data_IF_332983818193
#
_entry.id   IF_332983818193
#
_cell.length_a   1.000
_cell.length_b   1.000
_cell.length_c   1.000
_cell.angle_alpha   90.00
_cell.angle_beta   90.00
_cell.angle_gamma   90.00
#
_symmetry.space_group_name_H-M   'P 1'
#
loop_
_entity.id
_entity.type
_entity.pdbx_description
1 polymer ?
#
# COMPACT_ATOMS: atom_id res chain seq x y z
N UNK A 1 -12.69 -31.87 -9.66
CA UNK A 1 -12.17 -30.87 -8.70
C UNK A 1 -11.65 -29.81 -9.97
N UNK A 2 -12.91 -28.57 -9.80
CA UNK A 2 -12.96 -27.48 -10.59
C UNK A 2 -11.50 -26.85 -10.18
N UNK A 3 -10.40 -26.27 -10.98
CA UNK A 3 -9.62 -25.41 -10.63
C UNK A 3 -10.28 -24.22 -10.47
N UNK A 4 -10.15 -23.49 -9.30
CA UNK A 4 -10.33 -21.85 -9.45
C UNK A 4 -9.50 -20.97 -9.96
N UNK A 5 -10.19 -20.90 -11.07
CA UNK A 5 -9.16 -19.64 -12.05
C UNK A 5 -9.64 -18.37 -11.64
N UNK A 6 -8.95 -17.83 -10.74
CA UNK A 6 -8.75 -16.31 -10.15
C UNK A 6 -9.58 -15.67 -11.63
N UNK A 7 -10.61 -15.10 -11.26
CA UNK A 7 -11.22 -13.89 -12.59
C UNK A 7 -10.32 -12.73 -12.89
N UNK A 8 -9.46 -13.03 -14.10
CA UNK A 8 -8.24 -12.16 -14.20
C UNK A 8 -9.16 -10.37 -14.78
N UNK A 9 -10.38 -10.30 -14.18
CA UNK A 9 -10.94 -9.21 -14.82
C UNK A 9 -11.06 -8.47 -13.60
N UNK A 10 -10.73 -8.43 -12.28
CA UNK A 10 -10.64 -7.77 -11.20
C UNK A 10 -9.49 -7.24 -10.80
N UNK A 11 -9.65 -5.65 -10.50
CA UNK A 11 -8.20 -5.41 -9.96
C UNK A 11 -7.99 -6.02 -8.73
N UNK A 12 -7.21 -6.18 -8.18
CA UNK A 12 -6.86 -7.10 -6.79
C UNK A 12 -6.88 -5.46 -5.36
N UNK A 13 -7.20 -5.96 -4.37
CA UNK A 13 -7.78 -5.02 -3.19
C UNK A 13 -7.06 -4.27 -3.00
N UNK A 14 -5.71 -5.23 -2.61
CA UNK A 14 -4.62 -5.21 -2.51
C UNK A 14 -3.74 -3.86 -3.12
N UNK A 15 -3.69 -4.03 -4.52
CA UNK A 15 -3.38 -2.91 -5.34
C UNK A 15 -4.07 -1.45 -4.90
N UNK A 16 -5.27 -1.51 -4.38
CA UNK A 16 -6.11 -0.36 -3.84
C UNK A 16 -5.60 0.15 -2.91
N UNK A 17 -5.33 -0.71 -1.84
CA UNK A 17 -4.72 -0.26 -0.54
C UNK A 17 -3.47 0.53 -0.41
N UNK A 18 -2.62 -0.41 -1.48
CA UNK A 18 -1.44 -0.28 -2.09
C UNK A 18 -1.10 1.61 -2.22
N UNK A 19 -2.80 2.05 -3.20
CA UNK A 19 -2.38 3.65 -3.68
C UNK A 19 -2.78 4.41 -3.15
N UNK A 20 -3.99 4.00 -2.21
CA UNK A 20 -4.14 4.42 -0.90
C UNK A 20 -3.40 4.84 0.20
N UNK A 21 -2.75 3.95 0.29
CA UNK A 21 -1.56 4.13 1.90
C UNK A 21 -0.31 5.16 0.94
N UNK A 22 0.27 4.89 -0.49
CA UNK A 22 1.40 5.62 -0.53
C UNK A 22 1.21 6.61 -1.08
N UNK A 23 -0.65 6.78 -1.61
CA UNK A 23 -0.56 8.72 -1.78
C UNK A 23 -0.70 9.18 -0.58
N UNK A 24 -1.26 8.87 0.57
CA UNK A 24 -1.39 9.23 1.75
C UNK A 24 0.04 9.90 2.26
N UNK A 25 0.92 8.50 3.10
CA UNK A 25 2.78 8.98 2.87
C UNK A 25 2.89 10.42 2.21
N UNK A 26 3.13 9.92 0.73
CA UNK A 26 3.66 10.81 -0.16
C UNK A 26 2.99 12.27 0.17
N UNK A 27 1.66 12.54 0.09
CA UNK A 27 1.24 13.74 0.20
C UNK A 27 1.69 14.28 1.89
N UNK A 28 1.81 13.10 3.28
CA UNK A 28 2.17 13.79 4.27
C UNK A 28 3.96 14.02 4.13
N UNK A 29 4.69 13.67 3.39
CA UNK A 29 6.25 14.03 2.86
C UNK A 29 5.85 15.44 2.49
N UNK A 30 5.41 15.60 1.72
CA UNK A 30 5.19 17.00 1.27
C UNK A 30 4.64 17.79 1.82
N UNK A 31 3.61 17.95 2.71
CA UNK A 31 3.28 18.60 3.96
C UNK A 31 4.20 19.18 4.43
N UNK A 32 5.15 17.92 4.75
CA UNK A 32 6.32 18.56 5.98
C UNK A 32 7.24 19.49 4.85
N UNK A 33 7.61 18.85 3.82
CA UNK A 33 8.39 19.69 3.24
C UNK A 33 7.94 21.54 3.22
N UNK A 34 6.66 21.76 2.85
CA UNK A 34 6.23 22.44 3.32
C UNK A 34 6.04 23.00 4.32
N UNK A 35 5.89 22.79 5.57
CA UNK A 35 5.60 23.13 7.09
C UNK A 35 7.27 23.13 7.08
N UNK A 36 8.46 22.64 6.66
CA UNK A 36 10.04 22.72 6.92
C UNK A 36 10.35 24.02 6.68
N UNK A 37 9.94 24.25 5.12
CA UNK A 37 10.21 25.47 4.42
C UNK A 37 9.71 26.95 5.59
N UNK A 38 8.37 27.08 5.47
CA UNK A 38 8.36 27.72 6.72
C UNK A 38 8.85 28.52 7.92
N UNK A 39 9.17 27.11 8.23
CA UNK A 39 9.93 27.06 9.81
C UNK A 39 11.41 27.89 10.02
N UNK A 40 11.80 27.27 8.37
CA UNK A 40 13.14 27.99 8.14
C UNK A 40 13.75 29.21 7.12
N UNK A 41 12.97 29.78 6.87
CA UNK A 41 12.55 30.62 5.61
C UNK A 41 14.05 31.88 6.08
N UNK A 42 14.61 31.81 6.79
CA UNK A 42 15.35 32.55 7.35
C UNK A 42 16.56 32.24 7.71
N UNK A 43 16.92 30.92 7.57
CA UNK A 43 18.46 30.21 7.83
C UNK A 43 18.18 29.26 6.58
N UNK A 44 18.74 29.51 5.57
CA UNK A 44 19.23 28.90 4.65
C UNK A 44 19.66 27.25 4.42
N UNK A 45 20.67 27.22 5.56
CA UNK A 45 21.12 25.67 5.82
C UNK A 45 20.23 24.90 6.55
N UNK A 46 19.54 25.59 7.36
CA UNK A 46 18.33 24.17 7.57
C UNK A 46 17.08 24.29 7.52
N UNK A 47 16.93 25.21 5.99
CA UNK A 47 16.06 25.26 4.98
C UNK A 47 16.15 24.04 3.82
N UNK A 48 17.53 24.14 3.50
CA UNK A 48 17.45 22.96 2.10
C UNK A 48 17.62 21.94 2.12
N UNK A 49 18.29 21.71 3.53
CA UNK A 49 18.49 19.63 3.23
C UNK A 49 17.24 19.32 4.40
N UNK A 50 16.52 19.65 5.37
CA UNK A 50 15.39 18.93 5.18
C UNK A 50 14.50 19.05 4.52
N UNK A 51 14.14 20.20 3.65
CA UNK A 51 13.13 20.19 2.54
C UNK A 51 13.39 19.27 1.18
N UNK A 52 14.76 19.50 0.98
CA UNK A 52 14.99 18.05 0.01
C UNK A 52 14.80 17.08 0.65
N UNK A 53 15.24 16.30 1.50
CA UNK A 53 14.66 15.33 2.42
C UNK A 53 13.37 14.88 2.20
N UNK A 54 12.67 15.50 2.76
CA UNK A 54 11.33 15.41 2.61
C UNK A 54 10.50 14.99 0.83
N UNK A 55 11.02 15.83 0.17
CA UNK A 55 10.70 15.85 -1.16
C UNK A 55 11.44 14.70 -1.89
N UNK A 56 12.53 14.10 -1.54
CA UNK A 56 13.05 13.39 -2.06
C UNK A 56 12.05 11.73 -1.12
N UNK A 57 11.76 11.45 0.10
CA UNK A 57 11.03 10.85 0.62
C UNK A 57 9.64 10.42 -0.05
N UNK A 58 8.80 11.72 -0.31
CA UNK A 58 7.88 11.95 -1.23
C UNK A 58 8.08 11.16 -2.60
N UNK A 59 9.22 12.12 -3.05
CA UNK A 59 9.58 10.86 -4.42
C UNK A 59 9.77 9.82 -5.10
N UNK A 60 9.97 9.12 -3.54
CA UNK A 60 10.75 7.25 -3.20
C UNK A 60 9.34 6.79 -3.23
N UNK A 61 8.06 7.25 -2.96
CA UNK A 61 6.97 6.88 -2.56
C UNK A 61 6.23 6.73 -3.95
N UNK A 62 6.70 7.83 -4.59
CA UNK A 62 5.71 7.87 -6.21
C UNK A 62 6.51 6.62 -7.39
N UNK A 63 7.76 6.73 -6.98
CA UNK A 63 8.58 5.85 -7.81
C UNK A 63 8.32 4.12 -7.75
N UNK A 64 8.16 3.94 -6.26
CA UNK A 64 7.92 2.73 -5.87
C UNK A 64 6.72 2.24 -6.72
N UNK A 65 5.37 3.62 -5.77
CA UNK A 65 3.94 3.17 -6.73
C UNK A 65 3.82 2.72 -8.20
N UNK A 66 4.56 3.63 -8.54
CA UNK A 66 4.68 3.83 -10.09
C UNK A 66 5.51 2.23 -10.59
N UNK A 67 6.44 1.84 -9.99
CA UNK A 67 7.30 0.74 -10.49
C UNK A 67 6.49 -0.49 -9.87
N UNK A 68 5.95 -0.66 -8.98
CA UNK A 68 4.80 -1.70 -8.40
C UNK A 68 3.79 -2.15 -9.13
N UNK A 69 2.87 -0.65 -9.90
CA UNK A 69 2.08 -0.77 -10.73
C UNK A 69 2.12 -1.74 -11.85
N UNK A 70 3.58 -0.83 -12.36
CA UNK A 70 4.14 -1.56 -13.46
C UNK A 70 4.42 -3.05 -13.55
N UNK A 71 5.20 -3.38 -12.46
CA UNK A 71 5.87 -4.31 -11.99
C UNK A 71 4.69 -6.12 -12.14
N UNK A 72 3.61 -5.49 -11.63
CA UNK A 72 2.04 -6.36 -11.25
C UNK A 72 1.60 -6.37 -12.97
N UNK A 73 1.35 -5.12 -13.69
CA UNK A 73 0.79 -5.12 -14.87
C UNK A 73 2.04 -5.74 -15.91
N UNK A 74 3.29 -5.86 -15.92
CA UNK A 74 4.35 -7.16 -16.26
C UNK A 74 3.92 -8.29 -15.68
N UNK A 75 4.26 -8.60 -14.87
CA UNK A 75 3.13 -10.14 -14.80
C UNK A 75 2.33 -10.62 -15.29
N UNK A 76 1.10 -9.94 -15.23
CA UNK A 76 0.20 -10.38 -15.86
C UNK A 76 0.16 -10.31 -17.46
N UNK A 77 1.42 -10.00 -17.81
CA UNK A 77 1.56 -10.38 -19.81
C UNK A 77 1.42 -8.74 -20.33
N UNK A 78 1.37 -8.11 -19.44
CA UNK A 78 1.19 -6.85 -20.17
C UNK A 78 2.88 -6.57 -21.18
N UNK A 79 2.87 -6.26 -22.38
CA UNK A 79 3.45 -5.93 -23.15
C UNK A 79 4.28 -4.70 -23.24
N UNK A 80 5.92 -5.18 -23.14
CA UNK A 80 6.78 -3.99 -22.43
C UNK A 80 6.37 -2.24 -23.38
N UNK A 81 6.63 -2.68 -24.54
CA UNK A 81 6.63 -1.23 -25.48
C UNK A 81 5.19 -0.67 -24.70
N UNK A 82 3.61 -1.28 -24.39
CA UNK A 82 3.08 -0.97 -24.12
C UNK A 82 2.66 -0.47 -22.90
N UNK A 83 3.52 -0.91 -21.80
CA UNK A 83 4.03 -1.01 -20.31
C UNK A 83 4.81 0.95 -20.15
N UNK A 84 5.75 0.43 -21.28
CA UNK A 84 6.73 1.72 -21.30
C UNK A 84 5.47 3.65 -21.88
N UNK A 85 4.70 2.99 -23.32
CA UNK A 85 3.74 3.53 -23.64
C UNK A 85 3.13 4.38 -22.35
N UNK A 86 2.65 2.98 -21.32
CA UNK A 86 1.46 3.81 -20.15
C UNK A 86 2.33 4.95 -19.15
N UNK A 87 4.04 4.22 -18.99
CA UNK A 87 4.63 5.52 -18.19
C UNK A 87 4.99 7.04 -18.22
N UNK A 88 4.59 7.50 -18.94
CA UNK A 88 4.86 8.40 -20.01
C UNK A 88 6.01 9.24 -19.60
N UNK A 89 7.22 8.64 -19.37
CA UNK A 89 8.38 9.00 -18.84
C UNK A 89 9.60 8.98 -19.97
N UNK A 90 10.45 9.38 -19.89
CA UNK A 90 11.69 9.48 -21.30
C UNK A 90 12.83 8.25 -20.37
N UNK A 91 12.52 8.28 -18.86
CA UNK A 91 13.17 6.77 -19.00
C UNK A 91 12.50 5.75 -17.96
N UNK A 92 11.26 5.27 -18.81
CA UNK A 92 10.55 4.37 -18.22
C UNK A 92 10.96 2.78 -17.15
N UNK A 93 12.14 2.33 -17.65
CA UNK A 93 12.79 1.13 -17.08
C UNK A 93 13.85 1.26 -15.95
N UNK A 94 13.53 3.06 -15.25
CA UNK A 94 13.83 3.49 -14.11
C UNK A 94 12.70 2.71 -12.92
N UNK A 95 12.13 2.79 -13.14
CA UNK A 95 10.92 2.14 -12.20
C UNK A 95 10.35 0.63 -12.05
N UNK A 96 10.56 -0.05 -12.69
CA UNK A 96 10.89 -1.39 -12.82
C UNK A 96 12.01 -2.02 -12.15
N UNK A 97 12.60 -1.79 -10.73
CA UNK A 97 13.83 -2.26 -10.41
C UNK A 97 13.60 -3.09 -9.32
N UNK A 98 14.31 -4.36 -8.34
CA UNK A 98 14.20 -5.24 -7.73
C UNK A 98 13.08 -4.60 -6.25
N UNK A 99 13.26 -3.61 -5.73
CA UNK A 99 12.38 -3.18 -4.90
C UNK A 99 11.43 -3.16 -5.06
N UNK A 100 10.55 -2.69 -6.67
CA UNK A 100 9.54 -2.52 -7.05
C UNK A 100 8.50 -3.69 -7.14
N UNK A 101 9.39 -4.62 -7.64
CA UNK A 101 8.82 -6.20 -7.65
C UNK A 101 8.68 -7.18 -6.79
N UNK A 102 9.28 -6.55 -5.69
CA UNK A 102 9.35 -7.01 -4.57
C UNK A 102 7.91 -6.75 -3.58
N UNK A 103 7.84 -5.93 -4.07
CA UNK A 103 7.19 -4.88 -3.18
C UNK A 103 5.47 -5.54 -3.43
N UNK A 104 5.45 -6.23 -4.87
CA UNK A 104 3.91 -6.82 -5.60
C UNK A 104 3.75 -8.18 -5.40
N UNK A 105 4.97 -8.35 -5.16
CA UNK A 105 5.68 -10.27 -4.67
C UNK A 105 5.39 -10.41 -3.33
N UNK A 106 5.25 -9.57 -2.23
CA UNK A 106 4.64 -9.62 -1.09
C UNK A 106 3.51 -9.31 -1.10
N UNK A 107 2.60 -8.13 -1.45
CA UNK A 107 0.89 -8.15 -1.69
C UNK A 107 0.39 -8.94 -1.98
N UNK A 108 0.65 -9.75 -3.11
CA UNK A 108 -0.11 -11.04 -3.57
C UNK A 108 0.38 -12.15 -3.12
N UNK A 109 1.05 -12.13 -1.56
CA UNK A 109 1.42 -13.19 -0.60
C UNK A 109 2.39 -14.62 -1.36
N UNK A 110 3.13 -14.15 -2.55
CA UNK A 110 4.15 -14.95 -3.43
C UNK A 110 5.18 -15.58 -2.08
N UNK A 111 5.22 -16.60 -2.31
CA UNK A 111 6.45 -17.28 -1.27
C UNK A 111 7.77 -17.14 -1.94
N UNK A 112 8.47 -16.76 -0.88
CA UNK A 112 9.87 -16.11 -0.97
C UNK A 112 10.58 -17.66 -1.44
N UNK A 113 11.46 -17.75 -2.28
CA UNK A 113 12.61 -19.01 -2.83
C UNK A 113 13.41 -19.41 -1.25
N UNK A 114 13.53 -21.15 -1.41
CA UNK A 114 13.97 -21.56 -0.28
C UNK A 114 15.45 -21.04 0.31
N UNK A 115 15.86 -20.68 1.43
CA UNK A 115 17.11 -19.67 1.93
C UNK A 115 17.23 -18.02 1.56
N UNK A 116 16.06 -17.60 0.53
CA UNK A 116 16.08 -16.37 0.56
C UNK A 116 15.75 -15.68 1.99
N UNK A 117 16.54 -14.70 2.05
CA UNK A 117 16.40 -13.62 2.88
C UNK A 117 14.74 -12.70 2.33
N UNK A 118 14.04 -12.32 3.20
CA UNK A 118 12.97 -11.28 3.16
C UNK A 118 13.72 -10.09 2.57
N UNK A 119 13.06 -9.78 1.93
CA UNK A 119 13.73 -7.54 1.87
C UNK A 119 12.36 -6.94 2.53
N UNK A 120 12.80 -6.24 3.01
CA UNK A 120 12.27 -5.08 3.22
C UNK A 120 10.84 -4.54 2.73
N UNK A 121 11.35 -4.46 1.05
CA UNK A 121 9.75 -4.27 0.39
C UNK A 121 8.45 -5.30 0.35
N UNK A 122 9.34 -6.83 0.19
CA UNK A 122 8.44 -7.47 0.15
C UNK A 122 7.36 -7.89 1.39
N UNK A 123 8.65 -7.54 2.64
CA UNK A 123 7.92 -7.76 4.30
C UNK A 123 6.93 -6.30 4.08
N UNK A 124 6.65 -5.20 3.28
CA UNK A 124 5.62 -3.73 3.66
C UNK A 124 4.97 -4.56 3.06
N UNK A 125 4.76 -5.14 1.81
CA UNK A 125 3.62 -5.56 0.51
C UNK A 125 2.50 -6.66 1.48
N UNK A 126 3.48 -7.64 2.22
CA UNK A 126 2.24 -7.85 3.26
C UNK A 126 1.89 -7.88 3.85
N UNK A 127 2.63 -6.30 4.69
CA UNK A 127 1.74 -5.83 6.06
C UNK A 127 0.67 -5.32 5.40
N UNK A 128 0.90 -4.67 3.97
CA UNK A 128 -0.01 -3.50 3.40
C UNK A 128 -1.16 -4.94 3.16
N UNK A 129 -1.14 -5.71 2.90
CA UNK A 129 -2.07 -6.75 2.16
C UNK A 129 -2.82 -7.04 3.83
N UNK A 130 -1.93 -7.40 4.65
CA UNK A 130 -2.57 -7.74 5.68
C UNK A 130 -3.54 -6.82 6.82
N UNK A 131 -3.07 -5.46 6.74
CA UNK A 131 -3.86 -4.31 7.43
C UNK A 131 -5.13 -3.68 5.94
N UNK A 132 -4.91 -3.83 4.49
CA UNK A 132 -5.81 -3.83 3.65
C UNK A 132 -7.13 -4.41 4.24
N UNK A 133 -6.45 -6.17 4.08
CA UNK A 133 -7.45 -6.98 4.09
C UNK A 133 -8.79 -6.80 5.40
N UNK A 134 -8.01 -6.09 6.89
CA UNK A 134 -8.76 -5.47 7.60
C UNK A 134 -9.59 -4.83 7.27
N UNK A 135 -8.94 -3.35 6.71
CA UNK A 135 -9.57 -2.37 6.86
C UNK A 135 -10.46 -2.18 5.44
N UNK A 136 -10.46 -3.33 4.53
CA UNK A 136 -11.85 -3.41 3.57
C UNK A 136 -12.91 -4.40 3.98
N UNK A 137 -12.81 -5.62 4.80
CA UNK A 137 -13.72 -5.88 6.03
C UNK A 137 -14.52 -5.15 6.54
N UNK A 138 -13.49 -4.21 6.94
CA UNK A 138 -14.62 -2.99 7.92
C UNK A 138 -15.24 -2.30 7.47
N UNK A 139 -14.64 -1.62 6.08
CA UNK A 139 -15.66 -1.22 5.01
C UNK A 139 -16.51 -1.85 4.26
N UNK A 140 -16.14 -3.01 4.19
CA UNK A 140 -17.71 -4.25 3.45
C UNK A 140 -18.63 -3.82 4.80
N UNK A 141 -18.56 -4.24 5.90
CA UNK A 141 -19.32 -4.61 7.43
C UNK A 141 -20.02 -2.91 7.26
N UNK A 142 -19.21 -2.37 7.03
CA UNK A 142 -20.11 -0.59 6.83
C UNK A 142 -21.23 -0.58 6.20
N UNK A 143 -20.47 -0.77 4.92
CA UNK A 143 -21.88 -0.84 3.96
C UNK A 143 -22.99 -1.34 4.24
N UNK A 144 -22.36 -2.97 4.44
CA UNK A 144 -23.80 -3.87 4.71
C UNK A 144 -24.94 -2.67 5.82
N UNK A 145 -24.38 -2.11 6.72
CA UNK A 145 -24.78 -1.85 7.79
C UNK A 145 -25.40 -0.47 7.34
N UNK A 146 -24.73 0.31 6.33
CA UNK A 146 -25.57 1.87 5.52
C UNK A 146 -26.96 0.70 4.98
N UNK A 147 -26.29 0.01 4.02
CA UNK A 147 -27.36 -0.46 3.25
C UNK A 147 -28.74 -1.50 3.83
N UNK A 148 -28.40 -1.48 5.33
CA UNK A 148 -29.89 -2.18 5.97
C UNK A 148 -30.36 -1.24 6.79
N UNK A 149 -30.00 0.26 7.07
CA UNK A 149 -29.98 1.39 7.58
C UNK A 149 -29.66 0.84 8.89
N UNK A 150 -28.62 0.57 9.34
CA UNK A 150 -28.59 0.17 11.28
C UNK A 150 -27.46 1.26 11.07
N UNK A 151 -27.60 1.70 12.43
CA UNK A 151 -26.31 2.62 13.30
C UNK A 151 -25.47 1.45 13.63
N UNK A 152 -23.98 2.29 13.06
CA UNK A 152 -22.61 1.52 13.06
C UNK A 152 -22.45 1.15 14.77
N UNK A 153 -22.89 2.58 15.26
CA UNK A 153 -22.71 2.98 16.76
C UNK A 153 -23.42 1.48 17.45
N UNK A 154 -24.23 1.42 16.85
CA UNK A 154 -25.35 0.11 17.70
C UNK A 154 -23.71 -1.35 17.82
N UNK A 155 -23.20 -1.62 17.19
CA UNK A 155 -22.46 -3.16 16.33
C UNK A 155 -21.41 -2.97 17.44
N UNK A 156 -20.72 -1.78 17.82
CA UNK A 156 -19.60 -1.70 17.93
C UNK A 156 -19.37 -2.26 19.59
N UNK A 157 -20.73 -1.85 20.45
CA UNK A 157 -20.54 -2.68 22.11
C UNK A 157 -21.24 -4.18 21.82
N UNK A 158 -21.59 -5.11 20.94
CA UNK A 158 -22.04 -6.06 20.80
C UNK A 158 -21.27 -7.09 20.54
N UNK A 159 -19.99 -6.61 19.65
CA UNK A 159 -18.80 -6.83 18.92
C UNK A 159 -17.35 -6.66 20.37
N UNK A 160 -17.35 -5.89 20.71
CA UNK A 160 -16.83 -5.49 22.12
C UNK A 160 -17.06 -6.62 22.95
N UNK A 161 -18.07 -6.68 23.15
CA UNK A 161 -18.95 -7.36 24.42
C UNK A 161 -18.34 -9.36 23.61
N UNK A 162 -18.48 -9.61 22.07
CA UNK A 162 -17.89 -10.55 22.06
C UNK A 162 -16.94 -11.14 22.42
N UNK A 163 -15.92 -9.98 22.10
CA UNK A 163 -14.36 -10.14 22.46
C UNK A 163 -13.90 -10.49 23.67
N UNK A 164 -14.87 -9.76 24.88
CA UNK A 164 -14.43 -9.41 25.60
C UNK A 164 -14.61 -10.76 26.87
N UNK A 165 -14.81 -11.95 26.18
CA UNK A 165 -14.95 -12.75 27.46
C UNK A 165 -14.25 -14.16 27.72
N UNK A 166 -12.85 -14.05 26.80
CA UNK A 166 -11.76 -14.83 27.40
C UNK A 166 -11.35 -14.68 28.06
N UNK A 167 -11.85 -14.61 29.84
CA UNK A 167 -10.81 -14.93 30.55
C UNK A 167 -9.99 -16.26 30.45
N UNK A 168 -8.15 -16.42 30.77
CA UNK A 168 -7.90 -17.63 30.90
C UNK A 168 -7.91 -17.90 32.16
N UNK A 169 -8.94 -19.85 32.57
CA UNK A 169 -8.68 -19.80 33.81
C UNK A 169 -7.72 -20.39 34.44
N UNK A 170 -7.60 -19.70 35.67
CA UNK A 170 -6.35 -20.13 36.83
C UNK A 170 -6.85 -21.28 37.58
N UNK A 171 -5.59 -22.29 37.08
CA UNK A 171 -5.57 -23.63 38.01
C UNK A 171 -3.85 -23.84 38.21
#
# INVERSE_FOLDING_TARGET
MPNGQADTTAVPAELITLVQDFVRWRRHHVDDAVRTAHLHIEQPTEWHRPVLYALTDALAYDFLLVGTLAGYLQEQGTDADLLRGHLQSPDPDRYVNQEALDLPAGLMGRPLAEGARESTWHFVGRQIAEYGVQGAQSERVRRIVEDAGLSYESLSEDVAAAIGTRRPGSS
#
